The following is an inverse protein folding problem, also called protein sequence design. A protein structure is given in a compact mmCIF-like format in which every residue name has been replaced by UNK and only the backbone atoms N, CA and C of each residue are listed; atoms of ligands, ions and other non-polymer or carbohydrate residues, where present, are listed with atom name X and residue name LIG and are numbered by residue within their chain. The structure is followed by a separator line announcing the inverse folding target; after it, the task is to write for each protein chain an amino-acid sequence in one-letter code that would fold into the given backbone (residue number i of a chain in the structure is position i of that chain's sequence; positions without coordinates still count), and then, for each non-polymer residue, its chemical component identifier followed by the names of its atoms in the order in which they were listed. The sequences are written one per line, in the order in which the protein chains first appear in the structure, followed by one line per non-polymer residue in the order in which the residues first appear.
data_IF_312294800319
#
_entry.id   IF_312294800319
#
_cell.length_a   1.000
_cell.length_b   1.000
_cell.length_c   1.000
_cell.angle_alpha   90.00
_cell.angle_beta   90.00
_cell.angle_gamma   90.00
#
_symmetry.space_group_name_H-M   'P 1'
#
loop_
_entity.id
_entity.type
_entity.pdbx_description
1 polymer ?
#
# COMPACT_ATOMS: atom_id res chain seq x y z
N UNK A 1 -0.42 13.22 4.58
CA UNK A 1 -0.67 14.39 5.07
C UNK A 1 0.10 14.75 6.38
N UNK A 2 1.17 14.64 6.71
CA UNK A 2 2.12 14.93 7.50
C UNK A 2 2.38 13.61 8.62
N UNK A 3 2.70 13.95 10.03
CA UNK A 3 3.36 12.76 10.67
C UNK A 3 1.90 12.27 11.61
N UNK A 4 0.93 12.81 11.76
CA UNK A 4 -0.25 12.53 12.82
C UNK A 4 -1.07 11.12 11.96
N UNK A 5 -1.40 10.19 12.87
CA UNK A 5 -2.06 9.21 12.43
C UNK A 5 -4.02 9.84 12.14
N UNK A 6 -4.16 10.36 12.93
CA UNK A 6 -5.20 11.09 13.32
C UNK A 6 -4.85 12.71 13.19
N UNK A 7 -5.19 13.56 12.33
CA UNK A 7 -4.94 14.82 12.30
C UNK A 7 -6.39 15.27 13.12
N UNK A 8 -6.25 16.53 12.88
CA UNK A 8 -7.48 17.14 13.34
C UNK A 8 -8.56 17.27 12.26
N UNK A 9 -8.38 17.56 11.04
CA UNK A 9 -9.16 17.32 10.20
C UNK A 9 -9.81 15.80 10.60
N UNK A 10 -9.56 14.90 11.00
CA UNK A 10 -10.46 13.03 11.38
C UNK A 10 -9.34 12.61 10.63
N UNK A 11 -9.91 11.41 10.49
CA UNK A 11 -9.10 10.08 10.10
C UNK A 11 -8.82 10.25 8.46
N UNK A 12 -8.00 9.77 7.67
CA UNK A 12 -7.56 9.68 6.69
C UNK A 12 -7.03 8.74 5.46
N UNK A 13 -7.08 7.52 6.93
CA UNK A 13 -6.80 6.12 6.07
C UNK A 13 -7.75 5.04 7.50
N UNK A 14 -7.90 4.04 6.96
CA UNK A 14 -8.82 2.90 7.61
C UNK A 14 -7.44 1.93 8.29
N UNK A 15 -7.64 1.93 9.27
CA UNK A 15 -6.88 1.30 10.16
C UNK A 15 -7.88 0.83 11.21
N UNK A 16 -6.69 0.06 12.23
CA UNK A 16 -7.50 -0.30 13.47
C UNK A 16 -7.71 0.80 14.51
N UNK A 17 -8.79 1.07 14.93
CA UNK A 17 -8.99 1.73 16.23
C UNK A 17 -9.44 1.12 17.72
N UNK A 18 -8.54 1.48 18.83
CA UNK A 18 -9.10 0.47 19.86
C UNK A 18 -8.22 -0.43 20.55
N UNK A 19 -8.80 -1.64 21.18
CA UNK A 19 -8.21 -2.59 21.99
C UNK A 19 -7.79 -4.12 20.93
N UNK A 20 -6.33 -3.18 20.11
CA UNK A 20 -6.32 -4.63 19.50
C UNK A 20 -6.03 -6.10 19.65
N UNK A 21 -6.34 -7.38 19.54
CA UNK A 21 -7.03 -7.69 18.14
C UNK A 21 -8.91 -7.40 18.59
N UNK A 22 -8.80 -7.32 20.09
CA UNK A 22 -10.11 -7.45 20.82
C UNK A 22 -11.29 -6.69 20.48
N UNK A 23 -11.04 -5.71 20.08
CA UNK A 23 -12.08 -4.40 20.02
C UNK A 23 -11.90 -3.56 18.64
N UNK A 24 -12.87 -3.16 17.74
CA UNK A 24 -12.46 -2.61 16.81
C UNK A 24 -13.50 -1.27 17.06
N UNK A 25 -13.38 0.05 17.31
CA UNK A 25 -13.97 0.55 17.87
C UNK A 25 -14.55 1.54 16.04
N UNK A 26 -14.01 0.90 15.12
CA UNK A 26 -14.41 2.13 14.41
C UNK A 26 -14.41 3.20 13.92
N UNK A 27 -13.64 3.91 14.34
CA UNK A 27 -13.60 5.71 14.67
C UNK A 27 -13.51 6.25 13.31
N UNK A 28 -13.26 5.45 12.27
CA UNK A 28 -12.70 5.89 11.07
C UNK A 28 -13.69 5.57 9.72
N UNK A 29 -14.90 4.79 10.53
CA UNK A 29 -16.24 4.38 10.28
C UNK A 29 -16.64 2.81 9.26
N UNK A 30 -15.45 2.18 9.29
CA UNK A 30 -15.04 1.08 8.98
C UNK A 30 -14.76 -0.44 10.11
N UNK A 31 -15.19 -1.11 9.98
CA UNK A 31 -14.93 -2.47 11.28
C UNK A 31 -13.24 -3.41 9.97
N UNK A 32 -13.86 -3.35 8.54
CA UNK A 32 -13.17 -3.78 7.63
C UNK A 32 -12.80 -3.18 6.39
N UNK A 33 -12.83 -3.65 5.06
CA UNK A 33 -12.57 -2.63 3.89
C UNK A 33 -13.39 -1.59 3.71
N UNK A 34 -12.78 -0.18 3.41
CA UNK A 34 -13.35 0.79 3.20
C UNK A 34 -13.35 1.41 1.48
N UNK A 35 -14.61 1.73 0.84
CA UNK A 35 -14.81 2.15 -0.42
C UNK A 35 -13.58 2.85 -0.99
N UNK A 36 -12.68 2.92 -1.76
CA UNK A 36 -11.74 3.31 -2.54
C UNK A 36 -11.62 4.81 -2.07
N UNK A 37 -12.60 5.83 -2.31
CA UNK A 37 -13.02 6.93 -2.26
C UNK A 37 -13.16 7.35 -0.66
N UNK A 38 -13.39 6.51 0.09
CA UNK A 38 -13.63 7.01 1.73
C UNK A 38 -12.88 8.34 2.35
N UNK A 39 -11.95 8.10 1.73
CA UNK A 39 -10.79 9.25 2.43
C UNK A 39 -10.70 10.01 1.17
N UNK A 40 -9.98 11.66 1.70
CA UNK A 40 -9.54 12.24 1.15
C UNK A 40 -8.05 12.09 0.43
N UNK A 41 -7.99 11.94 -1.03
CA UNK A 41 -6.84 11.56 -1.87
C UNK A 41 -5.60 12.22 -1.03
N UNK A 42 -4.26 11.89 -1.50
CA UNK A 42 -3.11 13.24 -1.31
C UNK A 42 -2.35 13.55 -2.12
N UNK A 43 -2.03 14.65 -2.15
CA UNK A 43 -1.28 15.60 -3.26
C UNK A 43 -0.99 15.06 -4.77
N UNK A 44 -1.01 13.97 -4.89
CA UNK A 44 -0.62 13.22 -6.30
C UNK A 44 -2.49 12.73 -7.04
N UNK A 45 -3.40 12.73 -6.03
CA UNK A 45 -4.43 12.39 -6.61
C UNK A 45 -4.97 10.53 -6.07
N UNK A 46 -3.89 9.98 -5.57
CA UNK A 46 -3.95 8.87 -4.89
C UNK A 46 -4.69 8.53 -3.78
N UNK A 47 -5.43 7.56 -3.86
CA UNK A 47 -6.50 7.23 -2.52
C UNK A 47 -5.58 6.00 -2.31
N UNK A 48 -6.05 6.22 -0.71
CA UNK A 48 -5.76 5.04 0.40
C UNK A 48 -4.56 4.36 0.44
N UNK A 49 -3.64 4.94 0.08
CA UNK A 49 -1.91 4.51 -0.20
C UNK A 49 -1.65 4.34 1.05
N UNK A 50 -2.45 4.24 2.27
CA UNK A 50 -2.17 3.65 3.78
C UNK A 50 -3.42 3.01 4.18
N UNK A 51 -3.31 2.08 5.05
CA UNK A 51 -4.26 1.35 5.27
C UNK A 51 -5.37 0.48 4.72
N UNK A 52 -6.08 0.41 4.95
CA UNK A 52 -7.80 -0.49 4.42
C UNK A 52 -6.49 -1.54 3.64
N UNK A 53 -6.55 -2.18 2.80
CA UNK A 53 -5.56 -3.76 2.54
C UNK A 53 -4.19 -2.96 2.23
N UNK A 54 -3.19 -4.55 2.15
CA UNK A 54 -1.68 -4.40 2.05
C UNK A 54 -1.94 -4.10 0.49
N UNK A 55 -0.65 -3.76 -0.14
CA UNK A 55 -0.64 -3.76 -2.06
C UNK A 55 0.57 -4.43 -2.39
N UNK A 56 0.48 -5.55 -3.42
CA UNK A 56 1.35 -6.04 -3.94
C UNK A 56 1.93 -4.85 -4.40
N UNK A 57 3.28 -4.75 -4.68
CA UNK A 57 4.38 -4.60 -5.40
C UNK A 57 5.47 -5.26 -5.88
N UNK A 58 5.45 -5.07 -7.62
CA UNK A 58 5.95 -5.63 -8.38
C UNK A 58 7.56 -6.15 -8.50
N UNK A 59 8.19 -6.36 -7.34
CA UNK A 59 8.92 -6.76 -6.77
C UNK A 59 9.04 -7.55 -5.72
N UNK A 60 10.34 -8.13 -5.53
CA UNK A 60 10.86 -9.45 -4.38
C UNK A 60 11.07 -8.49 -3.71
N UNK A 61 10.72 -8.77 -1.95
CA UNK A 61 10.68 -8.44 -1.05
C UNK A 61 12.08 -8.14 -0.46
N UNK A 62 13.32 -8.79 -1.06
CA UNK A 62 14.51 -8.79 -0.62
C UNK A 62 15.15 -7.38 -1.30
N UNK A 63 14.90 -7.09 -2.77
CA UNK A 63 15.22 -6.17 -3.50
C UNK A 63 15.09 -4.47 -2.75
N UNK A 64 16.58 -3.76 -2.30
CA UNK A 64 16.20 -2.49 -2.07
C UNK A 64 16.47 -1.95 -3.75
N UNK A 65 15.19 -1.10 -3.53
CA UNK A 65 14.93 -0.72 -5.54
C UNK A 65 16.17 0.45 -5.46
N UNK A 66 17.14 0.15 -6.51
CA UNK A 66 18.11 1.16 -6.33
C UNK A 66 16.99 2.10 -7.12
N UNK A 67 17.67 3.67 -7.00
CA UNK A 67 16.49 4.76 -7.93
C UNK A 67 16.75 4.81 -9.56
N UNK A 68 16.66 3.78 -10.12
CA UNK A 68 16.68 3.36 -11.55
C UNK A 68 16.01 2.42 -11.97
N UNK A 69 15.59 2.66 -12.71
CA UNK A 69 14.64 2.13 -14.30
C UNK A 69 15.12 0.47 -14.47
N UNK A 70 15.41 -0.59 -13.83
CA UNK A 70 15.75 -1.57 -14.06
C UNK A 70 14.18 -2.27 -13.50
N UNK A 71 13.32 -2.37 -14.40
CA UNK A 71 12.07 -3.25 -14.62
C UNK A 71 12.63 -4.84 -14.52
N UNK A 72 12.41 -5.50 -12.87
CA UNK A 72 12.79 -7.06 -12.76
C UNK A 72 11.54 -7.09 -13.41
N UNK A 73 11.93 -8.40 -14.71
CA UNK A 73 11.08 -9.51 -15.37
C UNK A 73 10.28 -10.34 -14.17
N UNK A 74 9.06 -10.18 -14.77
CA UNK A 74 8.48 -11.36 -13.62
C UNK A 74 8.91 -12.42 -14.11
N UNK A 75 9.33 -12.87 -15.44
CA UNK A 75 9.56 -13.90 -15.94
C UNK A 75 11.54 -15.03 -14.59
N UNK A 76 12.13 -13.83 -14.14
CA UNK A 76 12.77 -14.37 -13.42
C UNK A 76 12.54 -14.52 -12.06
N UNK A 77 11.15 -14.24 -11.61
CA UNK A 77 10.63 -14.05 -10.32
C UNK A 77 10.63 -15.80 -9.83
N UNK A 78 11.32 -16.26 -8.94
CA UNK A 78 10.92 -17.45 -8.53
C UNK A 78 9.93 -17.77 -7.97
N UNK A 79 9.07 -18.51 -8.17
CA UNK A 79 7.31 -18.92 -7.75
C UNK A 79 7.41 -18.85 -6.34
N UNK A 80 8.26 -19.37 -4.88
CA UNK A 80 8.47 -19.40 -3.99
C UNK A 80 8.80 -18.43 -3.45
N UNK A 81 9.09 -17.25 -4.43
CA UNK A 81 9.69 -16.45 -3.71
C UNK A 81 8.55 -15.25 -2.99
N UNK A 82 9.04 -14.35 -1.60
CA UNK A 82 8.05 -13.79 -0.73
C UNK A 82 8.23 -12.37 -2.42
N UNK A 83 7.32 -11.46 -2.25
CA UNK A 83 6.92 -10.26 -2.73
C UNK A 83 6.94 -9.33 -1.97
N UNK A 84 7.37 -8.00 -2.16
CA UNK A 84 7.17 -6.65 -1.42
C UNK A 84 5.77 -6.39 -1.29
N UNK A 85 4.58 -6.07 -0.12
CA UNK A 85 3.40 -5.72 0.35
C UNK A 85 3.65 -4.40 0.72
N UNK A 86 2.91 -2.91 0.75
CA UNK A 86 3.39 -1.97 1.08
C UNK A 86 1.41 -1.43 1.68
N UNK A 87 1.57 -0.26 2.42
CA UNK A 87 0.76 0.19 2.73
C UNK A 87 0.04 -0.17 4.06
N UNK A 88 0.46 -1.01 4.84
CA UNK A 88 -0.64 -1.73 5.72
C UNK A 88 -2.41 -1.92 5.70
N UNK A 89 -2.67 -2.02 6.16
CA UNK A 89 -4.28 -2.82 6.33
C UNK A 89 -5.04 -1.98 7.07
N UNK A 90 -6.24 -2.41 7.48
CA UNK A 90 -7.44 -2.09 7.86
C UNK A 90 -7.63 -2.96 9.55
N UNK A 91 -6.33 -3.72 9.15
CA UNK A 91 -6.17 -4.29 10.65
C UNK A 91 -4.76 -4.20 11.07
N UNK A 92 -4.40 -2.91 10.55
CA UNK A 92 -2.62 -2.82 11.50
C UNK A 92 -3.04 -1.53 12.46
N UNK A 93 -2.34 -1.72 13.22
CA UNK A 93 -2.81 -1.00 14.73
C UNK A 93 -1.39 -0.34 15.29
N UNK A 94 -1.30 0.69 15.71
CA UNK A 94 0.37 1.43 15.92
C UNK A 94 1.33 0.51 17.18
N UNK A 95 0.28 -0.48 18.18
CA UNK A 95 1.17 -0.99 18.94
C UNK A 95 1.36 -2.65 18.05
N UNK A 96 1.32 -2.88 16.83
CA UNK A 96 1.15 -4.34 16.72
C UNK A 96 1.93 -4.34 15.54
N UNK A 97 1.46 -3.18 14.38
CA UNK A 97 1.79 -3.12 12.73
C UNK A 97 1.87 -2.06 12.74
N UNK A 98 2.76 -1.22 13.06
CA UNK A 98 3.30 0.20 12.40
C UNK A 98 3.46 -0.08 11.42
N UNK A 99 3.27 -0.58 10.27
CA UNK A 99 3.51 -0.82 8.86
C UNK A 99 2.57 0.31 7.86
N UNK A 100 1.83 0.90 8.40
CA UNK A 100 1.28 1.99 7.32
C UNK A 100 2.32 2.81 7.41
N UNK A 101 3.22 3.05 7.25
CA UNK A 101 4.08 4.12 7.49
C UNK A 101 4.55 4.23 5.83
N UNK A 102 5.16 5.40 5.50
CA UNK A 102 6.01 5.23 3.86
C UNK A 102 7.08 3.98 3.88
N UNK A 103 7.62 4.19 5.09
CA UNK A 103 9.37 3.67 4.92
C UNK A 103 8.79 2.72 4.95
N UNK A 104 7.35 1.73 5.58
CA UNK A 104 7.74 0.29 5.68
C UNK A 104 7.63 -0.66 4.73
N UNK A 105 7.55 -1.45 5.24
CA UNK A 105 8.06 -2.91 3.78
C UNK A 105 7.45 -4.10 4.42
N UNK A 106 6.67 -4.95 4.20
CA UNK A 106 6.46 -6.46 4.07
C UNK A 106 6.45 -6.95 3.32
N UNK A 107 6.42 -8.68 3.52
CA UNK A 107 6.73 -9.51 1.99
C UNK A 107 5.57 -10.67 2.25
N UNK A 108 4.72 -10.89 0.83
CA UNK A 108 4.23 -11.79 1.23
C UNK A 108 4.69 -12.93 0.15
N UNK A 109 4.16 -14.65 0.34
CA UNK A 109 3.79 -15.25 -0.79
C UNK A 109 3.84 -15.50 -1.81
N UNK A 110 3.78 -15.57 -3.17
CA UNK A 110 2.44 -14.97 -4.39
C UNK A 110 1.59 -16.09 -4.28
N UNK A 111 2.09 -17.07 -3.55
CA UNK A 111 0.36 -17.73 -3.38
C UNK A 111 -0.56 -18.14 -1.90
N UNK A 112 0.22 -16.60 -1.45
CA UNK A 112 -1.02 -16.06 -0.05
C UNK A 112 -1.92 -15.17 -0.52
N UNK A 113 -2.90 -15.76 -0.11
CA UNK A 113 -4.77 -14.71 -0.18
C UNK A 113 -5.42 -14.53 1.17
N UNK A 114 -5.08 -13.39 1.54
CA UNK A 114 -5.93 -12.79 2.59
C UNK A 114 -7.17 -11.54 2.21
N UNK A 115 -7.55 -11.39 3.13
CA UNK A 115 -8.87 -10.68 3.58
C UNK A 115 -8.82 -8.74 3.44
N UNK A 116 -6.91 -8.82 3.93
CA UNK A 116 -7.12 -7.92 3.62
C UNK A 116 -5.88 -7.37 2.86
N UNK A 117 -5.65 -8.19 1.89
CA UNK A 117 -4.35 -7.87 0.74
C UNK A 117 -5.64 -7.40 -0.65
N UNK A 118 -4.66 -6.38 -1.31
CA UNK A 118 -5.10 -6.76 -2.73
C UNK A 118 -4.07 -5.69 -3.90
N UNK A 119 -4.03 -5.12 -4.44
CA UNK A 119 -3.33 -4.35 -5.65
C UNK A 119 -4.13 -3.21 -6.46
N UNK A 120 -3.20 -2.58 -6.65
CA UNK A 120 -3.45 -1.32 -7.68
C UNK A 120 -2.61 -1.41 -9.00
N UNK A 121 -3.19 -1.74 -10.27
CA UNK A 121 -2.50 -1.12 -11.40
C UNK A 121 -1.78 -0.15 -11.76
N UNK A 122 -0.48 0.72 -12.45
CA UNK A 122 -0.14 1.41 -12.94
C UNK A 122 -0.16 1.34 -14.69
N UNK A 123 -0.51 2.69 -14.76
CA UNK A 123 -0.32 2.93 -16.27
C UNK A 123 0.71 3.66 -16.76
N UNK A 124 1.77 3.36 -17.43
CA UNK A 124 2.92 4.00 -17.93
C UNK A 124 2.41 4.91 -19.10
N UNK A 125 1.92 5.90 -19.48
CA UNK A 125 1.93 6.75 -21.02
C UNK A 125 3.39 6.55 -21.45
N UNK A 126 3.50 5.91 -22.67
CA UNK A 126 4.67 6.22 -23.51
C UNK A 126 4.70 7.87 -23.96
N UNK A 127 6.28 8.16 -23.24
CA UNK A 127 6.20 9.52 -23.86
C UNK A 127 6.32 9.14 -25.47
N UNK A 128 5.74 10.01 -26.57
CA UNK A 128 5.48 9.95 -28.03
C UNK A 128 6.64 11.02 -27.82
N UNK A 129 8.19 9.83 -27.94
CA UNK A 129 9.20 10.63 -29.03
C UNK A 129 9.28 10.88 -30.54
N UNK A 130 8.48 12.16 -30.25
CA UNK A 130 8.81 12.89 -31.58
C UNK A 130 10.14 13.04 -31.79
N UNK A 131 10.45 11.87 -32.39
CA UNK A 131 11.87 12.68 -33.49
C UNK A 131 11.63 13.86 -34.46
N UNK A 132 11.89 14.64 -34.12
CA UNK A 132 12.29 15.97 -34.91
C UNK A 132 13.47 15.52 -35.62
N UNK A 133 13.24 15.13 -36.52
CA UNK A 133 14.14 15.20 -37.66
C UNK A 133 14.95 16.72 -37.99
N UNK A 134 16.39 16.85 -37.70
CA UNK A 134 16.86 18.00 -38.21
C UNK A 134 18.12 17.14 -38.69
#
# INVERSE_FOLDING_TARGET
WGEDLVPESGYRANTWQGDFPNVNDALDGFVGTAPVYSFEPNDFGLYQMIGNVWEWCSHPRGIVLPLVEERVSIDSIQPSGEFAIRGGSFLCHCSYCNRYRVAARNGAFVTSTTSHMGFRCVRFEEESYVRSNL
#
